data_IF_192792629884
#
_entry.id   IF_192792629884
#
_cell.length_a   1.000
_cell.length_b   1.000
_cell.length_c   1.000
_cell.angle_alpha   90.00
_cell.angle_beta   90.00
_cell.angle_gamma   90.00
#
_symmetry.space_group_name_H-M   'P 1'
#
loop_
_entity.id
_entity.type
_entity.pdbx_description
1 polymer ?
#
# COMPACT_ATOMS: atom_id res chain seq x y z
N UNK A 1 34.11 -7.95 10.02
CA UNK A 1 34.24 -9.20 9.42
C UNK A 1 34.05 -9.22 8.13
N UNK A 2 35.52 -8.60 7.01
CA UNK A 2 34.58 -8.53 5.64
C UNK A 2 34.72 -9.86 5.34
N UNK A 3 33.64 -10.13 4.89
CA UNK A 3 33.12 -11.74 4.13
C UNK A 3 33.98 -11.46 2.79
N UNK A 4 34.70 -12.55 2.74
CA UNK A 4 35.64 -12.86 1.20
C UNK A 4 34.55 -13.78 0.44
N UNK A 5 33.82 -12.97 -0.22
CA UNK A 5 32.34 -13.30 -1.22
C UNK A 5 33.32 -13.27 -2.73
N UNK A 6 32.91 -14.62 -3.35
CA UNK A 6 33.59 -14.96 -4.35
C UNK A 6 33.23 -13.87 -5.49
N UNK A 7 34.05 -13.64 -6.78
CA UNK A 7 33.46 -12.73 -8.02
C UNK A 7 31.41 -13.00 -8.11
N UNK A 8 31.16 -12.26 -8.34
CA UNK A 8 29.43 -12.97 -8.71
C UNK A 8 28.66 -13.07 -7.70
N UNK A 9 28.84 -12.78 -6.42
CA UNK A 9 28.19 -13.49 -5.11
C UNK A 9 26.90 -12.30 -4.93
N UNK A 10 27.17 -10.90 -5.12
CA UNK A 10 25.85 -10.08 -5.36
C UNK A 10 25.42 -9.40 -7.18
N UNK A 11 24.79 -10.19 -7.32
CA UNK A 11 24.00 -9.66 -8.59
C UNK A 11 23.24 -7.96 -8.14
N UNK A 12 23.67 -6.89 -9.21
CA UNK A 12 23.19 -5.58 -8.72
C UNK A 12 21.76 -5.89 -8.94
N UNK A 13 20.82 -5.93 -8.41
CA UNK A 13 19.20 -5.77 -8.89
C UNK A 13 18.60 -4.15 -8.63
N UNK A 14 18.72 -3.72 -9.96
CA UNK A 14 18.69 -1.77 -9.90
C UNK A 14 17.16 -1.74 -9.39
N UNK A 15 17.23 -0.98 -8.32
CA UNK A 15 16.40 -0.38 -7.20
C UNK A 15 14.78 -0.29 -8.59
N UNK A 16 14.74 0.08 -9.55
CA UNK A 16 13.45 0.42 -10.36
C UNK A 16 12.49 -0.87 -10.56
N UNK A 17 13.56 -2.21 -10.40
CA UNK A 17 12.75 -3.74 -10.04
C UNK A 17 11.55 -4.37 -9.06
N UNK A 18 11.76 -2.98 -7.62
CA UNK A 18 11.42 -3.76 -6.76
C UNK A 18 11.24 -2.47 -5.79
N UNK A 19 11.31 -1.02 -6.39
CA UNK A 19 10.66 -0.23 -6.21
C UNK A 19 9.14 -0.16 -6.26
N UNK A 20 8.57 0.29 -5.17
CA UNK A 20 7.06 0.52 -4.81
C UNK A 20 6.36 1.34 -5.46
N UNK A 21 5.23 1.13 -6.63
CA UNK A 21 5.03 2.60 -7.82
C UNK A 21 4.23 2.94 -6.74
N UNK A 22 4.11 4.23 -6.25
CA UNK A 22 3.43 5.37 -5.72
C UNK A 22 3.04 6.18 -6.53
N UNK A 23 1.61 6.90 -6.56
CA UNK A 23 0.78 7.77 -7.05
C UNK A 23 0.34 8.83 -6.29
N UNK A 24 0.44 9.87 -6.51
CA UNK A 24 0.38 11.09 -4.73
C UNK A 24 0.67 10.54 -3.95
N UNK A 25 2.12 9.87 -3.69
CA UNK A 25 2.67 9.75 -2.41
C UNK A 25 1.79 7.88 -1.80
N UNK A 26 0.79 7.78 -2.32
CA UNK A 26 0.29 6.43 -1.92
C UNK A 26 0.87 5.02 -2.74
N UNK A 27 1.02 3.79 -2.91
CA UNK A 27 0.93 2.96 -3.23
C UNK A 27 -0.23 2.73 -4.23
N UNK A 28 0.27 2.71 -5.57
CA UNK A 28 -0.92 2.31 -6.87
C UNK A 28 -2.10 2.20 -7.17
N UNK A 29 -2.20 0.92 -6.25
CA UNK A 29 -3.23 0.05 -5.91
C UNK A 29 -4.37 0.53 -5.03
N UNK A 30 -3.76 0.77 -3.95
CA UNK A 30 -4.69 1.38 -3.01
C UNK A 30 -5.28 2.96 -3.45
N UNK A 31 -4.35 4.10 -4.33
CA UNK A 31 -4.88 5.35 -4.67
C UNK A 31 -6.00 5.07 -6.02
N UNK A 32 -5.83 3.81 -6.54
CA UNK A 32 -6.82 3.02 -7.81
C UNK A 32 -8.15 2.75 -6.94
N UNK A 33 -8.30 2.33 -5.62
CA UNK A 33 -9.38 1.82 -4.82
C UNK A 33 -10.21 3.07 -4.20
N UNK A 34 -8.80 3.63 -3.66
CA UNK A 34 -9.54 5.21 -3.36
C UNK A 34 -10.09 6.10 -3.97
N UNK A 35 -10.12 6.10 -5.27
CA UNK A 35 -10.87 6.93 -6.18
C UNK A 35 -11.79 5.73 -6.70
N UNK A 36 -11.71 4.72 -7.20
CA UNK A 36 -13.56 3.74 -7.19
C UNK A 36 -14.05 4.00 -5.87
N UNK A 37 -13.97 4.10 -4.40
CA UNK A 37 -14.59 4.17 -3.38
C UNK A 37 -15.13 5.59 -3.61
N UNK A 38 -14.29 6.51 -3.98
CA UNK A 38 -15.06 7.95 -3.69
C UNK A 38 -16.31 7.83 -5.12
N UNK A 39 -15.47 7.60 -5.58
CA UNK A 39 -16.74 7.74 -7.28
C UNK A 39 -18.20 7.28 -7.14
N UNK A 40 -17.91 5.29 -7.01
CA UNK A 40 -19.40 4.52 -6.07
C UNK A 40 -19.89 5.27 -5.17
N UNK A 41 -18.85 5.47 -3.49
CA UNK A 41 -19.65 6.01 -2.68
C UNK A 41 -20.30 7.28 -2.88
N UNK A 42 -20.27 8.61 -3.92
CA UNK A 42 -20.99 9.91 -4.23
C UNK A 42 -22.02 9.06 -5.22
N UNK A 43 -21.77 8.16 -5.80
CA UNK A 43 -23.17 7.55 -6.67
C UNK A 43 -24.52 7.11 -6.06
N UNK A 44 -23.98 5.86 -4.81
CA UNK A 44 -24.60 5.75 -4.13
C UNK A 44 -25.67 6.39 -3.06
N UNK A 45 -24.94 7.03 -2.33
CA UNK A 45 -24.90 8.12 -1.37
C UNK A 45 -25.42 9.58 -1.66
N UNK A 46 -25.49 9.74 -3.35
CA UNK A 46 -26.01 10.89 -4.11
C UNK A 46 -25.24 12.47 -3.11
N UNK A 47 -24.24 12.41 -2.92
CA UNK A 47 -23.39 13.05 -1.73
C UNK A 47 -22.11 13.41 -2.22
N UNK A 48 -21.45 14.79 -2.35
CA UNK A 48 -20.48 15.19 -2.29
C UNK A 48 -19.75 15.08 -0.93
N UNK A 49 -20.34 14.51 0.16
CA UNK A 49 -19.60 14.58 1.37
C UNK A 49 -18.56 13.05 1.18
N UNK A 50 -18.36 12.41 0.84
CA UNK A 50 -17.82 11.42 -0.03
C UNK A 50 -16.38 11.53 -0.14
N UNK A 51 -16.34 13.04 -0.87
CA UNK A 51 -15.27 13.65 -1.42
C UNK A 51 -14.22 13.83 0.05
N UNK A 52 -14.92 14.68 0.79
CA UNK A 52 -14.29 14.98 1.86
C UNK A 52 -13.46 13.32 2.82
N UNK A 53 -14.47 12.54 2.99
CA UNK A 53 -14.10 11.70 3.76
C UNK A 53 -13.00 10.81 2.65
N UNK A 54 -12.78 10.51 1.60
CA UNK A 54 -11.78 10.10 0.42
C UNK A 54 -10.75 11.21 1.07
N UNK A 55 -10.62 12.24 0.93
CA UNK A 55 -9.58 13.65 1.17
C UNK A 55 -8.66 12.99 2.66
N UNK A 56 -9.49 12.88 3.55
CA UNK A 56 -8.88 12.69 4.76
C UNK A 56 -8.53 11.14 4.55
N UNK A 57 -8.73 10.02 4.32
CA UNK A 57 -8.34 8.76 4.35
C UNK A 57 -7.18 8.64 3.32
N UNK A 58 -7.31 9.68 1.91
CA UNK A 58 -6.01 9.87 1.58
C UNK A 58 -4.73 10.22 2.17
N UNK A 59 -5.20 11.38 3.08
CA UNK A 59 -4.11 11.88 3.91
C UNK A 59 -3.06 10.68 4.58
N UNK A 60 -4.26 10.11 5.27
CA UNK A 60 -3.89 8.69 6.41
C UNK A 60 -3.13 7.62 5.34
N UNK A 61 -3.24 7.07 4.50
CA UNK A 61 -3.15 6.14 3.61
C UNK A 61 -1.69 6.74 3.11
N UNK A 62 -1.14 7.82 2.61
CA UNK A 62 -0.04 8.64 2.29
C UNK A 62 0.81 8.57 3.51
N UNK A 63 0.44 9.35 4.69
CA UNK A 63 1.23 8.80 5.89
C UNK A 63 1.86 7.33 6.34
N UNK A 64 0.83 6.39 6.40
CA UNK A 64 1.22 5.39 6.54
C UNK A 64 2.11 4.37 5.40
N UNK A 65 1.60 4.92 4.28
CA UNK A 65 2.38 4.16 2.94
C UNK A 65 3.89 4.93 2.82
N UNK A 66 3.71 6.05 3.29
CA UNK A 66 5.35 6.75 3.40
C UNK A 66 6.13 5.96 4.44
N UNK A 67 5.65 5.16 5.16
CA UNK A 67 6.10 4.29 6.84
C UNK A 67 6.72 3.17 6.06
N UNK A 68 5.67 2.69 5.53
CA UNK A 68 5.12 1.06 4.84
C UNK A 68 4.84 0.68 3.59
N UNK A 69 5.14 0.35 2.19
CA UNK A 69 4.26 0.52 1.45
C UNK A 69 3.14 -0.80 1.38
N UNK A 70 3.85 -1.58 2.42
CA UNK A 70 2.80 -2.90 2.46
C UNK A 70 2.18 -2.92 3.47
N UNK A 71 1.88 -1.73 4.40
CA UNK A 71 1.14 -1.99 5.22
C UNK A 71 -0.13 -2.43 5.43
N UNK A 72 -0.56 -2.22 4.17
CA UNK A 72 -2.63 -2.70 3.50
C UNK A 72 -2.49 -3.89 3.38
N UNK A 73 -1.28 -5.09 2.97
CA UNK A 73 -1.08 -5.88 2.86
C UNK A 73 -1.37 -6.90 3.87
N UNK A 74 0.05 -6.20 4.87
CA UNK A 74 0.10 -6.89 6.15
C UNK A 74 -1.04 -7.08 7.20
N UNK A 75 -2.01 -5.68 6.89
CA UNK A 75 -3.58 -5.85 7.58
C UNK A 75 -4.24 -6.85 6.73
N UNK A 76 -4.23 -7.03 5.59
CA UNK A 76 -5.49 -8.11 4.96
C UNK A 76 -4.89 -9.24 5.66
N UNK A 77 -3.71 -9.73 5.09
CA UNK A 77 -3.35 -10.90 5.97
C UNK A 77 -3.41 -11.00 7.41
N UNK A 78 -3.32 -10.63 8.16
CA UNK A 78 -3.34 -10.33 9.71
C UNK A 78 -4.57 -10.81 9.51
N UNK A 79 -5.86 -9.79 8.98
CA UNK A 79 -6.99 -10.61 9.33
C UNK A 79 -7.65 -11.59 8.45
N UNK A 80 -7.42 -12.62 7.86
CA UNK A 80 -7.19 -13.65 7.36
C UNK A 80 -6.43 -15.08 8.12
N UNK A 81 -5.91 -14.67 9.29
CA UNK A 81 -4.23 -15.28 10.02
C UNK A 81 -5.35 -16.09 11.27
N UNK A 82 -6.30 -15.66 11.58
CA UNK A 82 -7.04 -16.19 12.88
C UNK A 82 -6.88 -17.67 12.86
N UNK A 83 -7.56 -17.85 11.55
CA UNK A 83 -7.76 -19.41 11.00
C UNK A 83 -6.57 -20.31 11.48
N UNK A 84 -5.01 -19.98 11.04
CA UNK A 84 -4.21 -20.46 11.18
C UNK A 84 -3.17 -20.67 12.52
N UNK A 85 -3.37 -20.09 12.94
CA UNK A 85 -3.03 -19.95 14.93
C UNK A 85 -3.33 -19.95 16.29
N UNK A 86 -4.56 -19.47 15.74
CA UNK A 86 -5.90 -19.60 16.86
C UNK A 86 -6.89 -20.74 16.53
N UNK A 87 -6.62 -21.82 16.95
CA UNK A 87 -7.20 -22.96 16.62
C UNK A 87 -7.86 -23.43 18.43
#
# INVERSE_FOLDING_TARGET
MEKNLPEGYEIPIHRSLVAPLYWMGIPRNLFIGEIVFAVLGGLIFKTFTVIIIAAIAHYIFRFLGQQDAQFHEVFWHSRQHKNFYYR
#
